data_IF_784224954543
#
_entry.id   IF_784224954543
#
_cell.length_a   1.000
_cell.length_b   1.000
_cell.length_c   1.000
_cell.angle_alpha   90.00
_cell.angle_beta   90.00
_cell.angle_gamma   90.00
#
_symmetry.space_group_name_H-M   'P 1'
#
loop_
_entity.id
_entity.type
_entity.pdbx_description
1 polymer ?
#
# COMPACT_ATOMS: atom_id res chain seq x y z
N UNK A 1 1.00 48.20 -17.68
CA UNK A 1 1.25 47.96 -16.10
C UNK A 1 1.97 46.35 -16.24
N UNK A 2 2.67 46.52 -16.32
CA UNK A 2 3.98 45.18 -16.44
C UNK A 2 3.17 44.12 -14.86
N UNK A 3 3.03 44.53 -13.34
CA UNK A 3 2.83 43.50 -12.64
C UNK A 3 1.74 42.94 -12.50
N UNK A 4 0.58 43.43 -13.44
CA UNK A 4 -0.70 42.45 -13.20
C UNK A 4 -0.25 41.22 -14.48
N UNK A 5 0.71 41.33 -15.17
CA UNK A 5 0.82 40.13 -16.40
C UNK A 5 2.23 39.43 -15.20
N UNK A 6 2.57 39.61 -14.28
CA UNK A 6 3.63 38.56 -13.09
C UNK A 6 2.73 37.47 -12.48
N UNK A 7 1.40 38.43 -11.92
CA UNK A 7 0.52 37.60 -10.98
C UNK A 7 0.25 36.16 -11.69
N UNK A 8 -0.22 35.79 -13.14
CA UNK A 8 -0.60 34.77 -13.08
C UNK A 8 1.02 34.00 -13.17
N UNK A 9 1.87 33.74 -13.68
CA UNK A 9 3.46 32.93 -13.81
C UNK A 9 3.69 32.67 -12.34
N UNK A 10 3.40 33.23 -11.01
CA UNK A 10 3.94 33.16 -9.86
C UNK A 10 2.50 31.82 -9.54
N UNK A 11 1.61 32.29 -9.56
CA UNK A 11 0.58 30.84 -9.18
C UNK A 11 0.70 29.74 -9.83
N UNK A 12 1.39 29.62 -11.65
CA UNK A 12 1.38 28.37 -12.37
C UNK A 12 2.38 28.03 -11.92
N UNK A 13 3.57 28.29 -11.05
CA UNK A 13 4.82 27.65 -10.30
C UNK A 13 3.85 27.04 -8.75
N UNK A 14 2.91 27.59 -8.16
CA UNK A 14 2.52 26.89 -6.58
C UNK A 14 1.72 25.81 -7.05
N UNK A 15 1.29 25.32 -8.20
CA UNK A 15 0.09 24.57 -8.13
C UNK A 15 0.76 23.15 -8.92
N UNK A 16 2.32 22.92 -8.52
CA UNK A 16 3.35 21.87 -9.63
C UNK A 16 3.66 21.25 -8.15
N UNK A 17 3.08 21.22 -7.30
CA UNK A 17 3.75 20.25 -6.13
C UNK A 17 3.77 18.22 -6.19
N UNK A 18 4.04 18.22 -6.53
CA UNK A 18 4.13 16.83 -6.81
C UNK A 18 3.89 15.72 -5.09
N UNK A 19 2.87 14.72 -5.27
CA UNK A 19 2.39 13.91 -4.47
C UNK A 19 3.49 13.15 -3.39
N UNK A 20 3.61 13.30 -2.47
CA UNK A 20 4.54 12.48 -1.39
C UNK A 20 4.37 10.77 -1.95
N UNK A 21 5.48 10.20 -2.32
CA UNK A 21 5.28 8.59 -2.35
C UNK A 21 6.27 8.24 -1.21
N UNK A 22 5.34 6.79 -0.13
CA UNK A 22 5.89 6.81 0.72
C UNK A 22 6.38 5.06 0.57
N UNK A 23 7.47 4.57 0.89
CA UNK A 23 8.05 3.49 0.62
C UNK A 23 7.73 2.11 1.82
N UNK A 24 7.16 1.31 1.19
CA UNK A 24 7.00 -0.17 1.84
C UNK A 24 8.19 -0.98 2.22
N UNK A 25 8.43 -1.47 0.97
CA UNK A 25 9.70 -2.02 0.94
C UNK A 25 10.12 -1.61 -0.55
N UNK A 26 11.36 -2.05 -1.12
CA UNK A 26 12.21 -2.09 -2.11
C UNK A 26 14.03 -2.95 -2.34
N UNK A 27 13.48 -3.92 -3.60
CA UNK A 27 14.72 -4.47 -3.87
C UNK A 27 15.27 -4.62 -4.91
N UNK A 28 15.95 -5.27 -5.33
CA UNK A 28 16.32 -5.68 -6.72
C UNK A 28 15.16 -6.03 -8.23
N UNK A 29 14.32 -7.06 -7.40
CA UNK A 29 13.38 -7.45 -7.40
C UNK A 29 11.46 -6.95 -7.82
N UNK A 30 11.88 -6.01 -7.05
CA UNK A 30 10.65 -5.19 -6.78
C UNK A 30 10.80 -4.48 -5.69
N UNK A 31 9.69 -3.40 -6.14
CA UNK A 31 9.79 -2.25 -5.12
C UNK A 31 7.82 -2.09 -4.74
N UNK A 32 7.43 -1.60 -3.78
CA UNK A 32 6.43 -1.37 -3.24
C UNK A 32 6.03 0.02 -2.66
N UNK A 33 5.25 0.57 -2.95
CA UNK A 33 5.32 2.25 -2.57
C UNK A 33 3.51 2.68 -2.44
N UNK A 34 3.39 3.40 -1.64
CA UNK A 34 1.41 3.90 -1.43
C UNK A 34 2.28 5.62 -1.68
N UNK A 35 0.85 6.24 -1.95
CA UNK A 35 0.28 7.35 -1.61
C UNK A 35 -0.86 7.24 -1.20
N UNK A 36 -1.37 8.71 -0.59
CA UNK A 36 -3.11 8.96 -0.02
C UNK A 36 -3.30 9.18 -1.60
N UNK A 37 -5.30 8.44 -1.59
CA UNK A 37 -6.09 8.91 -2.47
C UNK A 37 -6.47 10.41 -2.21
N UNK A 38 -6.67 11.08 -1.08
CA UNK A 38 -7.25 12.11 -0.43
C UNK A 38 -5.89 13.26 0.30
N UNK A 39 -6.54 14.56 -0.04
CA UNK A 39 -5.54 15.16 0.86
C UNK A 39 -5.40 15.04 2.00
N UNK A 40 -5.50 14.12 2.52
CA UNK A 40 -5.48 13.96 4.42
C UNK A 40 -4.79 13.30 4.33
N UNK A 41 -3.53 13.00 5.27
CA UNK A 41 -2.69 12.52 5.83
C UNK A 41 -2.72 12.04 7.27
N UNK A 42 -2.97 10.14 7.23
CA UNK A 42 -3.16 9.86 8.58
C UNK A 42 -1.53 9.53 9.20
N UNK A 43 -1.48 9.13 10.25
CA UNK A 43 -0.43 8.84 10.99
C UNK A 43 -0.37 7.23 10.69
N UNK A 44 0.00 7.09 9.56
CA UNK A 44 0.30 5.48 9.13
C UNK A 44 1.32 4.89 8.16
N UNK A 45 2.14 4.07 8.51
CA UNK A 45 3.37 3.58 8.30
C UNK A 45 3.21 2.06 7.80
N UNK A 46 3.53 1.84 7.08
CA UNK A 46 3.81 -0.01 6.61
C UNK A 46 4.80 -0.09 6.10
N UNK A 47 5.55 -1.48 6.21
CA UNK A 47 6.87 -1.88 6.45
C UNK A 47 6.53 -3.48 5.79
N UNK A 48 7.17 -3.83 4.72
CA UNK A 48 7.21 -5.28 4.26
C UNK A 48 8.72 -5.86 4.01
N UNK A 49 8.52 -6.78 5.00
CA UNK A 49 10.15 -7.77 4.92
C UNK A 49 10.07 -9.07 4.86
N UNK A 50 10.70 -9.49 4.13
CA UNK A 50 11.77 -9.54 2.87
C UNK A 50 10.53 -8.78 1.99
N UNK A 51 10.68 -8.19 0.98
CA UNK A 51 10.24 -7.46 -0.67
C UNK A 51 9.86 -8.55 -1.14
N UNK A 52 8.55 -8.80 -1.90
CA UNK A 52 7.97 -9.41 -2.87
C UNK A 52 9.36 -10.51 -3.31
N UNK A 53 9.26 -11.72 -3.33
CA UNK A 53 10.49 -12.71 -4.24
C UNK A 53 9.19 -13.68 -4.76
N UNK A 54 9.74 -13.82 -5.81
CA UNK A 54 9.39 -15.14 -6.70
C UNK A 54 8.83 -16.38 -6.05
N UNK A 55 10.40 -16.50 -5.56
CA UNK A 55 10.12 -17.84 -4.85
C UNK A 55 9.63 -17.79 -3.36
N UNK A 56 8.79 -16.60 -3.20
CA UNK A 56 8.11 -16.13 -1.58
C UNK A 56 7.88 -16.97 -1.12
N UNK A 57 8.47 -17.19 0.33
CA UNK A 57 7.71 -18.41 1.56
C UNK A 57 6.93 -17.02 2.34
N UNK A 58 7.70 -16.63 3.06
CA UNK A 58 7.32 -15.93 3.97
C UNK A 58 7.44 -14.38 4.22
N UNK A 59 6.83 -13.31 4.39
CA UNK A 59 7.10 -12.12 4.92
C UNK A 59 6.32 -11.57 6.70
N UNK A 60 6.88 -10.99 6.58
CA UNK A 60 6.48 -9.92 7.52
C UNK A 60 6.01 -8.48 7.13
N UNK A 61 5.17 -8.09 7.77
CA UNK A 61 3.98 -7.25 7.43
C UNK A 61 3.91 -5.82 9.00
N UNK A 62 4.67 -5.03 8.90
CA UNK A 62 4.60 -4.40 9.89
C UNK A 62 3.73 -2.90 10.04
N UNK A 63 2.86 -2.53 10.38
CA UNK A 63 2.05 -1.59 10.73
C UNK A 63 1.65 -1.04 11.40
N UNK A 64 1.91 0.52 11.47
CA UNK A 64 1.94 1.97 12.64
C UNK A 64 1.14 2.43 12.31
N UNK A 65 0.02 2.37 12.80
CA UNK A 65 -1.57 3.28 12.84
C UNK A 65 -2.16 4.01 14.22
N UNK A 66 -2.56 5.38 14.08
CA UNK A 66 -3.47 5.23 15.01
C UNK A 66 -4.75 6.07 14.65
N UNK A 67 -5.75 4.97 14.95
CA UNK A 67 -6.97 5.24 14.26
C UNK A 67 -7.89 6.58 14.56
N UNK A 68 -8.59 7.20 13.79
CA UNK A 68 -9.36 7.63 14.10
C UNK A 68 -10.48 7.85 14.08
N UNK A 69 -11.25 6.11 14.51
CA UNK A 69 -12.17 5.94 14.61
C UNK A 69 -12.05 4.24 15.40
N UNK A 70 -12.84 3.68 15.94
CA UNK A 70 -12.53 2.14 17.10
C UNK A 70 -12.64 1.07 15.48
N UNK A 71 -11.83 0.34 15.85
CA UNK A 71 -11.55 -0.50 14.57
C UNK A 71 -12.44 -1.73 14.90
N UNK A 72 -13.73 -1.87 15.29
CA UNK A 72 -14.24 -3.31 15.69
C UNK A 72 -15.24 -3.74 14.57
N UNK A 73 -15.21 -2.88 13.72
CA UNK A 73 -16.01 -3.32 12.33
C UNK A 73 -15.07 -2.53 10.86
N UNK A 74 -14.26 -2.98 11.19
CA UNK A 74 -13.10 -3.18 9.60
C UNK A 74 -13.53 -3.85 8.23
N UNK A 75 -13.38 -3.28 7.38
CA UNK A 75 -13.37 -3.79 6.03
C UNK A 75 -12.34 -2.97 5.20
N UNK A 76 -11.90 -3.45 3.90
CA UNK A 76 -11.38 -2.63 3.09
C UNK A 76 -12.06 -2.82 1.81
N UNK A 77 -12.29 -2.14 0.85
CA UNK A 77 -12.52 -2.03 -0.85
C UNK A 77 -11.54 -2.33 -1.21
N UNK A 78 -10.80 -3.04 -2.06
CA UNK A 78 -10.22 -3.47 -2.66
C UNK A 78 -10.05 -3.52 -4.53
N UNK A 79 -9.30 -2.22 -4.98
CA UNK A 79 -9.83 -1.80 -6.40
C UNK A 79 -8.27 -2.42 -7.18
N UNK A 80 -7.95 -3.19 -7.51
CA UNK A 80 -6.87 -3.79 -8.41
C UNK A 80 -6.82 -4.03 -9.64
N UNK A 81 -5.41 -3.24 -10.47
CA UNK A 81 -5.27 -3.07 -11.36
C UNK A 81 -4.12 -3.74 -12.00
N UNK A 82 -3.88 -5.01 -13.07
CA UNK A 82 -2.65 -5.48 -13.14
C UNK A 82 -2.54 -5.10 -14.62
N UNK A 83 -0.84 -4.18 -14.69
CA UNK A 83 -0.39 -3.75 -15.66
C UNK A 83 -1.88 -2.49 -16.45
N UNK A 84 -2.57 -3.11 -17.01
CA UNK A 84 -3.52 -2.14 -17.60
C UNK A 84 -5.14 -2.48 -17.40
N UNK A 85 -5.36 -3.67 -16.76
CA UNK A 85 -6.43 -4.50 -16.62
C UNK A 85 -7.22 -4.23 -15.32
N UNK A 86 -7.99 -3.92 -15.33
CA UNK A 86 -9.08 -3.44 -14.21
C UNK A 86 -9.90 -4.94 -13.77
N UNK A 87 -9.26 -5.34 -12.35
CA UNK A 87 -10.20 -6.32 -11.81
C UNK A 87 -11.47 -6.16 -11.24
N UNK A 88 -12.13 -7.04 -10.70
CA UNK A 88 -13.29 -6.58 -10.20
C UNK A 88 -13.11 -6.31 -8.79
N UNK A 89 -14.21 -5.07 -8.19
CA UNK A 89 -13.95 -4.65 -7.09
C UNK A 89 -14.10 -6.05 -5.87
N UNK A 90 -13.07 -5.94 -4.60
CA UNK A 90 -13.07 -6.83 -4.06
C UNK A 90 -12.88 -6.22 -2.14
N UNK A 91 -14.53 -6.89 -1.84
CA UNK A 91 -14.42 -6.85 -0.19
C UNK A 91 -14.13 -7.67 0.70
N UNK A 92 -13.09 -7.01 1.64
CA UNK A 92 -12.41 -8.26 2.67
C UNK A 92 -12.69 -7.51 4.16
N UNK A 93 -13.34 -8.51 4.60
CA UNK A 93 -13.98 -8.16 6.01
C UNK A 93 -12.85 -8.57 7.22
N UNK A 94 -11.95 -7.40 7.65
CA UNK A 94 -10.98 -7.64 8.88
C UNK A 94 -11.37 -7.62 10.33
N UNK A 95 -12.37 -6.48 10.34
CA UNK A 95 -12.63 -6.99 11.79
C UNK A 95 -14.35 -7.23 12.00
N UNK A 96 -14.50 -7.75 12.32
CA UNK A 96 -16.03 -8.15 12.82
C UNK A 96 -16.95 -7.75 13.95
N UNK A 97 -15.96 -7.29 14.80
CA UNK A 97 -16.66 -7.19 16.30
C UNK A 97 -16.62 -7.77 17.20
N UNK A 98 -16.37 -9.32 16.87
CA UNK A 98 -16.56 -10.45 17.64
C UNK A 98 -15.67 -11.64 17.26
N UNK A 99 -14.82 -12.08 18.00
CA UNK A 99 -14.27 -13.22 17.63
C UNK A 99 -13.02 -13.21 16.58
N UNK A 100 -12.36 -11.98 16.53
CA UNK A 100 -11.38 -11.59 15.62
C UNK A 100 -10.02 -12.19 15.59
N UNK A 101 -9.48 -12.28 14.72
CA UNK A 101 -8.10 -13.23 14.61
C UNK A 101 -7.19 -11.90 15.11
N UNK A 102 -7.29 -10.31 14.63
CA UNK A 102 -6.39 -9.64 14.66
C UNK A 102 -6.89 -9.13 16.23
N UNK A 103 -5.80 -9.17 17.07
CA UNK A 103 -5.84 -8.28 18.42
C UNK A 103 -6.20 -6.73 17.41
N UNK A 104 -5.53 -6.51 17.22
CA UNK A 104 -5.71 -4.21 16.48
C UNK A 104 -7.56 -4.54 16.73
N UNK A 105 -8.52 -5.70 16.25
CA UNK A 105 -9.37 -5.11 16.04
C UNK A 105 -10.18 -4.54 17.33
N UNK A 106 -9.26 -4.65 18.35
CA UNK A 106 -9.73 -3.99 19.81
C UNK A 106 -9.43 -2.65 19.82
N UNK A 107 -8.81 -2.36 18.83
CA UNK A 107 -8.16 -0.86 18.98
C UNK A 107 -8.98 0.22 19.09
N UNK A 108 -9.31 1.09 19.92
CA UNK A 108 -10.51 1.83 20.11
C UNK A 108 -9.34 3.21 19.46
N UNK A 109 -10.31 4.30 18.96
CA UNK A 109 -9.96 5.52 18.80
C UNK A 109 -8.69 6.17 19.23
N UNK A 110 -8.04 6.89 19.05
CA UNK A 110 -6.44 7.32 18.95
C UNK A 110 -5.43 6.31 19.87
N UNK A 111 -5.81 5.37 19.88
CA UNK A 111 -4.88 4.44 20.44
C UNK A 111 -4.27 3.91 19.41
N UNK A 112 -2.80 3.81 19.83
CA UNK A 112 -1.16 3.14 18.68
C UNK A 112 -1.75 1.76 18.27
N UNK A 113 -1.93 1.40 17.46
CA UNK A 113 -1.68 -0.32 16.62
C UNK A 113 -0.23 -0.13 16.18
N UNK A 114 0.58 -0.74 16.64
CA UNK A 114 2.00 -1.43 16.32
C UNK A 114 1.84 -2.97 16.37
N UNK A 115 1.53 -3.17 14.82
CA UNK A 115 1.63 -4.75 14.65
C UNK A 115 1.90 -5.15 13.72
N UNK A 116 2.46 -6.60 14.10
CA UNK A 116 3.45 -7.40 12.82
C UNK A 116 2.28 -8.46 12.19
N UNK A 117 1.96 -8.78 10.89
CA UNK A 117 1.10 -9.96 10.80
C UNK A 117 1.95 -10.66 9.80
N UNK A 118 2.44 -11.92 10.21
CA UNK A 118 2.85 -12.89 8.94
C UNK A 118 2.40 -13.27 8.07
N UNK A 119 2.52 -12.92 6.84
CA UNK A 119 1.66 -13.93 5.59
C UNK A 119 2.90 -14.36 4.74
N UNK A 120 1.72 -15.64 4.28
CA UNK A 120 2.59 -16.48 3.30
C UNK A 120 2.26 -16.03 1.35
N UNK A 121 3.18 -16.02 0.99
CA UNK A 121 2.80 -16.19 -0.75
C UNK A 121 2.76 -17.45 -1.22
N UNK A 122 2.74 -18.71 -0.46
CA UNK A 122 2.93 -19.77 -0.95
C UNK A 122 1.88 -20.39 -1.84
N UNK A 123 2.04 -20.74 -2.87
CA UNK A 123 0.89 -20.63 -3.85
C UNK A 123 0.24 -19.15 -4.89
N UNK A 124 0.89 -18.02 -4.60
CA UNK A 124 0.48 -17.34 -5.81
C UNK A 124 1.83 -16.46 -6.66
N UNK A 125 1.49 -16.78 -7.92
CA UNK A 125 2.64 -16.54 -8.67
C UNK A 125 2.71 -14.74 -8.79
N UNK A 126 3.93 -14.02 -8.65
CA UNK A 126 3.97 -12.50 -8.91
C UNK A 126 4.43 -12.72 -10.20
N UNK A 127 3.84 -12.27 -11.27
CA UNK A 127 4.49 -12.50 -12.82
C UNK A 127 5.08 -11.02 -12.88
N UNK A 128 6.29 -10.75 -13.46
CA UNK A 128 6.62 -9.42 -13.80
C UNK A 128 5.61 -8.66 -14.43
N UNK A 129 5.76 -7.49 -13.52
CA UNK A 129 4.75 -6.30 -14.30
C UNK A 129 4.38 -5.24 -13.45
N UNK A 130 3.70 -4.25 -13.60
CA UNK A 130 3.33 -3.13 -12.59
C UNK A 130 1.69 -3.54 -12.10
N UNK A 131 1.50 -3.79 -10.74
CA UNK A 131 0.45 -3.87 -10.16
C UNK A 131 0.23 -2.62 -9.69
N UNK A 132 -1.05 -2.03 -9.11
CA UNK A 132 -1.72 -0.64 -8.50
C UNK A 132 -2.93 -1.39 -7.87
N UNK A 133 -2.88 -1.18 -6.59
CA UNK A 133 -4.39 -1.34 -5.58
C UNK A 133 -4.67 -0.06 -5.00
N UNK A 134 -5.91 0.33 -4.82
CA UNK A 134 -6.57 1.20 -4.29
C UNK A 134 -7.20 0.62 -3.30
N UNK A 135 -6.53 1.20 -1.78
CA UNK A 135 -7.86 0.02 -0.18
C UNK A 135 -8.08 1.18 0.11
N UNK A 136 -9.12 1.50 0.52
CA UNK A 136 -10.53 2.35 1.28
C UNK A 136 -10.91 1.26 2.53
N UNK A 137 -10.28 1.86 3.59
CA UNK A 137 -10.49 1.51 5.22
C UNK A 137 -11.88 2.07 5.54
N UNK A 138 -12.91 0.90 5.79
CA UNK A 138 -13.95 1.85 6.20
C UNK A 138 -14.48 0.85 7.39
N UNK A 139 -15.08 1.72 8.51
CA UNK A 139 -15.10 0.78 9.55
C UNK A 139 -16.73 2.22 10.76
N UNK A 140 -17.27 1.55 10.95
CA UNK A 140 -18.46 2.17 12.06
C UNK A 140 -19.54 1.72 11.97
N UNK A 141 -20.38 2.59 12.33
CA UNK A 141 -22.03 2.56 12.62
C UNK A 141 -22.08 4.00 12.85
N UNK A 142 -22.73 4.98 11.92
CA UNK A 142 -22.52 5.00 10.68
C UNK A 142 -21.07 4.86 9.92
N UNK A 143 -20.81 4.07 8.65
CA UNK A 143 -19.79 3.53 8.11
C UNK A 143 -19.00 4.73 7.45
N UNK A 144 -17.56 5.24 7.63
CA UNK A 144 -16.72 5.94 8.07
C UNK A 144 -15.75 5.80 7.26
N UNK A 145 -14.91 6.18 6.11
CA UNK A 145 -13.70 6.02 5.47
C UNK A 145 -12.49 6.91 6.57
N UNK A 146 -11.94 5.59 6.96
CA UNK A 146 -10.64 5.90 7.83
C UNK A 146 -9.34 6.42 6.84
N UNK A 147 -9.43 5.68 5.89
CA UNK A 147 -8.17 5.93 5.04
C UNK A 147 -8.27 5.64 3.68
N UNK A 148 -7.52 6.39 2.71
CA UNK A 148 -7.42 5.11 1.12
C UNK A 148 -6.07 5.66 1.11
N UNK A 149 -5.24 4.36 0.93
CA UNK A 149 -4.55 4.29 0.01
C UNK A 149 -4.31 3.78 -1.28
N UNK A 150 -3.14 4.34 -2.05
CA UNK A 150 -3.07 3.75 -3.28
C UNK A 150 -1.14 3.08 -3.89
N UNK A 151 -1.56 2.07 -3.62
CA UNK A 151 -0.35 1.27 -3.68
C UNK A 151 0.33 0.86 -4.94
N UNK A 152 1.66 1.04 -5.40
CA UNK A 152 2.05 0.68 -7.00
C UNK A 152 3.22 -0.60 -6.45
N UNK A 153 3.13 -1.51 -6.73
CA UNK A 153 3.62 -2.78 -6.99
C UNK A 153 4.54 -2.70 -8.55
N UNK A 154 5.45 -2.31 -8.35
CA UNK A 154 6.62 -2.62 -9.71
C UNK A 154 7.34 -4.28 -9.19
N UNK A 155 6.90 -5.14 -10.35
CA UNK A 155 8.20 -6.48 -10.19
C UNK A 155 8.70 -6.91 -11.15
N UNK A 156 10.13 -6.76 -11.04
CA UNK A 156 10.64 -6.94 -12.18
C UNK A 156 12.00 -7.95 -11.87
N UNK A 157 11.88 -8.86 -11.97
CA UNK A 157 12.97 -10.01 -11.47
C UNK A 157 14.23 -9.28 -12.34
N UNK A 158 15.52 -9.24 -12.21
CA UNK A 158 16.55 -8.96 -12.32
C UNK A 158 17.26 -9.76 -13.17
N UNK A 159 17.46 -9.54 -14.47
CA UNK A 159 17.65 -10.37 -15.94
C UNK A 159 19.08 -10.51 -14.86
N UNK A 160 20.28 -9.63 -15.14
CA UNK A 160 21.23 -10.23 -14.45
C UNK A 160 21.64 -11.38 -13.37
N UNK A 161 20.59 -12.14 -12.53
CA UNK A 161 20.39 -13.81 -12.52
C UNK A 161 20.79 -14.27 -13.13
N UNK A 162 20.44 -14.31 -13.79
CA UNK A 162 20.49 -15.75 -15.01
C UNK A 162 21.67 -15.49 -15.87
N UNK A 163 22.38 -14.89 -16.22
CA UNK A 163 24.02 -14.58 -16.87
C UNK A 163 24.74 -15.12 -16.00
N UNK A 164 24.85 -15.54 -14.79
CA UNK A 164 25.53 -15.67 -13.89
C UNK A 164 25.34 -17.31 -13.72
N UNK A 165 24.48 -18.29 -14.13
CA UNK A 165 23.81 -19.44 -13.58
C UNK A 165 24.71 -20.40 -14.69
N UNK A 166 24.99 -19.08 -16.01
CA UNK A 166 25.51 -20.23 -17.37
C UNK A 166 26.84 -20.29 -17.50
N UNK A 167 27.76 -19.52 -16.52
CA UNK A 167 28.82 -19.47 -16.68
C UNK A 167 29.86 -20.59 -15.53
N UNK A 168 29.27 -21.25 -14.95
CA UNK A 168 29.08 -22.53 -14.07
C UNK A 168 29.18 -23.87 -14.37
N UNK A 169 28.82 -23.88 -15.80
CA UNK A 169 28.33 -24.90 -16.36
C UNK A 169 29.89 -25.45 -17.37
N UNK A 170 30.62 -25.13 -17.19
CA UNK A 170 32.23 -25.75 -18.22
C UNK A 170 33.31 -26.10 -17.33
#
# INVERSE_FOLDING_TARGET
MPLLLLLPLLWAGALAEAQKQYWVCNSSDASISYTYCDKMQYPISINVNPCIELKGSKGLLHIFYIPRRDLKQLYFNLYITVNTMNLPKRKEVICRGSDDDYSFCRALKGETVNTTISFSFKGIKFSKGKYKCVVEAISGSPEEMLFCLEFVILHQPNSNHHHHHHHHHH
#
